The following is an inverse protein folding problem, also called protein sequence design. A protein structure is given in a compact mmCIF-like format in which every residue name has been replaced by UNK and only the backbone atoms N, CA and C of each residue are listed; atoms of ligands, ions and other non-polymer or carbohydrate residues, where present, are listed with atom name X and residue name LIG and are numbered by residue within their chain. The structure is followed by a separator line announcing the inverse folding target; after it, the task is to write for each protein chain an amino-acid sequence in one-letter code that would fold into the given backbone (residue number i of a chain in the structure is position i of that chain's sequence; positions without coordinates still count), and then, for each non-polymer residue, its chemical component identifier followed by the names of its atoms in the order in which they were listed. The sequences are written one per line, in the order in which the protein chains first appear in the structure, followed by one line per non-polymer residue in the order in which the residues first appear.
data_IF_509141112482
#
_entry.id   IF_509141112482
#
_cell.length_a   1.000
_cell.length_b   1.000
_cell.length_c   1.000
_cell.angle_alpha   90.00
_cell.angle_beta   90.00
_cell.angle_gamma   90.00
#
_symmetry.space_group_name_H-M   'P 1'
#
loop_
_entity.id
_entity.type
_entity.pdbx_description
1 polymer ?
#
# COMPACT_ATOMS: atom_id res chain seq x y z
N UNK A 1 -13.03 6.31 10.24
CA UNK A 1 -12.85 5.64 8.62
C UNK A 1 -14.30 5.11 8.17
N UNK A 2 -15.04 5.34 7.16
CA UNK A 2 -16.46 4.91 6.57
C UNK A 2 -16.28 3.07 6.63
N UNK A 3 -14.98 2.87 6.90
CA UNK A 3 -15.09 1.02 6.14
C UNK A 3 -14.70 0.61 7.37
N UNK A 4 -15.02 -0.50 7.69
CA UNK A 4 -14.21 -1.52 9.09
C UNK A 4 -13.16 -1.83 8.39
N UNK A 5 -11.93 -2.07 9.23
CA UNK A 5 -10.60 -2.24 8.72
C UNK A 5 -9.89 -3.06 10.09
N UNK A 6 -8.74 -4.24 9.26
CA UNK A 6 -8.26 -4.60 10.55
C UNK A 6 -6.87 -4.98 10.74
N UNK A 7 -5.75 -4.85 11.30
CA UNK A 7 -4.41 -5.10 10.84
C UNK A 7 -3.88 -6.66 11.14
N UNK A 8 -3.55 -7.31 10.31
CA UNK A 8 -3.38 -8.57 10.25
C UNK A 8 -1.40 -8.70 10.35
N UNK A 9 -0.65 -9.29 11.14
CA UNK A 9 0.61 -9.57 10.76
C UNK A 9 0.57 -11.39 10.18
N UNK A 10 1.19 -11.43 8.63
CA UNK A 10 1.67 -12.66 8.04
C UNK A 10 2.55 -13.36 8.70
N UNK A 11 2.33 -14.91 8.25
CA UNK A 11 3.64 -15.69 9.14
C UNK A 11 4.91 -15.06 8.73
N UNK A 12 5.34 -14.15 8.34
CA UNK A 12 6.72 -13.57 8.20
C UNK A 12 6.95 -12.25 8.75
N UNK A 13 6.09 -11.90 9.53
CA UNK A 13 6.32 -10.97 10.24
C UNK A 13 5.64 -9.18 9.56
N UNK A 14 5.16 -9.65 8.44
CA UNK A 14 4.75 -8.15 7.68
C UNK A 14 3.17 -8.40 7.79
N UNK A 15 2.85 -6.45 8.03
CA UNK A 15 1.92 -6.39 8.75
C UNK A 15 0.99 -5.62 7.74
N UNK A 16 0.00 -6.58 7.38
CA UNK A 16 -1.37 -5.93 6.15
C UNK A 16 -2.16 -5.26 6.74
N UNK A 17 -3.08 -4.66 6.07
CA UNK A 17 -4.57 -4.28 6.11
C UNK A 17 -5.37 -5.00 5.60
N UNK A 18 -6.27 -5.54 6.24
CA UNK A 18 -7.63 -6.40 5.80
C UNK A 18 -8.77 -5.39 5.71
N UNK A 19 -9.17 -4.83 4.37
CA UNK A 19 -10.74 -4.18 4.13
C UNK A 19 -11.76 -4.80 3.37
N UNK A 20 -12.96 -4.56 3.99
CA UNK A 20 -14.09 -4.99 2.63
C UNK A 20 -13.51 -5.29 0.80
N UNK A 21 -14.46 -5.98 1.17
CA UNK A 21 -14.20 -6.96 -0.18
C UNK A 21 -14.40 -5.76 -1.90
N UNK A 22 -15.19 -4.95 -1.08
CA UNK A 22 -15.44 -3.61 -2.27
C UNK A 22 -14.39 -2.25 -2.61
N UNK A 23 -13.52 -3.10 -1.27
CA UNK A 23 -11.99 -1.81 -1.55
C UNK A 23 -10.77 -2.74 -1.41
N UNK A 24 -10.72 -4.02 -1.43
CA UNK A 24 -9.99 -4.99 -0.84
C UNK A 24 -8.61 -4.35 -1.95
N UNK A 25 -8.85 -4.43 -2.95
CA UNK A 25 -7.88 -3.51 -3.59
C UNK A 25 -6.66 -2.60 -3.23
N UNK A 26 -7.36 -1.64 -2.15
CA UNK A 26 -6.84 -0.61 -1.44
C UNK A 26 -6.02 -1.15 -0.85
N UNK A 27 -5.68 -2.49 0.08
CA UNK A 27 -5.27 -3.12 0.92
C UNK A 27 -3.69 -2.86 0.55
N UNK A 28 -3.31 -4.03 -0.68
CA UNK A 28 -2.31 -4.26 -1.33
C UNK A 28 -1.48 -2.93 -2.00
N UNK A 29 -2.20 -1.50 -2.00
CA UNK A 29 -1.56 -0.46 -2.17
C UNK A 29 -1.09 0.12 -0.88
N UNK A 30 -1.60 -0.16 -0.34
CA UNK A 30 -1.84 0.79 1.32
C UNK A 30 -0.31 0.17 1.71
N UNK A 31 -0.21 -0.71 2.11
CA UNK A 31 1.19 -2.16 2.79
C UNK A 31 2.47 -1.51 1.71
N UNK A 32 2.24 -1.30 0.27
CA UNK A 32 3.05 -0.75 -0.54
C UNK A 32 3.65 0.56 -0.13
N UNK A 33 2.93 1.61 0.35
CA UNK A 33 2.97 2.82 0.86
C UNK A 33 3.30 3.24 1.87
N UNK A 34 3.18 2.22 3.10
CA UNK A 34 3.19 2.30 4.61
C UNK A 34 4.02 3.47 5.16
N UNK A 35 5.23 3.52 4.33
CA UNK A 35 6.17 4.51 4.93
C UNK A 35 6.61 5.92 4.23
N UNK A 36 6.53 7.08 4.28
CA UNK A 36 7.12 8.45 3.37
C UNK A 36 7.91 7.82 2.50
N UNK A 37 9.26 7.07 3.21
CA UNK A 37 10.52 6.51 2.69
C UNK A 37 9.59 5.45 0.93
N UNK A 38 9.02 4.49 1.54
CA UNK A 38 8.05 3.86 0.34
C UNK A 38 7.39 4.84 -0.71
N UNK A 39 6.52 5.74 -0.14
CA UNK A 39 5.71 6.71 -0.64
C UNK A 39 6.94 7.24 -1.80
N UNK A 40 7.32 7.55 -1.20
CA UNK A 40 8.45 8.78 -2.36
C UNK A 40 8.82 7.82 -3.24
N UNK A 41 9.63 6.38 -2.94
CA UNK A 41 10.54 5.50 -4.01
C UNK A 41 9.28 5.71 -5.37
N UNK A 42 7.52 5.08 -4.90
CA UNK A 42 6.42 4.78 -5.65
C UNK A 42 6.61 6.22 -6.53
N UNK A 43 6.73 7.35 -5.79
CA UNK A 43 6.42 8.88 -6.56
C UNK A 43 8.21 8.90 -7.91
N UNK A 44 9.01 8.64 -7.11
CA UNK A 44 10.19 8.32 -8.08
C UNK A 44 10.08 7.15 -9.81
N UNK A 45 9.45 6.46 -9.32
CA UNK A 45 9.25 5.49 -10.61
C UNK A 45 8.09 5.98 -11.35
N UNK A 46 6.64 6.56 -10.83
CA UNK A 46 6.06 7.61 -11.17
C UNK A 46 6.98 8.44 -12.69
N UNK A 47 7.65 9.18 -12.08
CA UNK A 47 8.85 10.32 -12.41
C UNK A 47 9.14 9.79 -13.59
N UNK A 48 10.32 8.65 -13.13
CA UNK A 48 11.13 7.85 -14.09
C UNK A 48 9.95 7.62 -15.60
N UNK A 49 9.05 6.96 -15.37
CA UNK A 49 8.18 6.77 -16.00
C UNK A 49 7.16 7.76 -17.03
N UNK A 50 7.58 8.91 -16.86
CA UNK A 50 6.67 10.08 -17.17
C UNK A 50 7.89 10.65 -17.99
N UNK A 51 9.21 10.75 -17.53
CA UNK A 51 9.96 11.33 -18.28
C UNK A 51 10.41 10.50 -19.37
N UNK A 52 9.83 9.14 -19.94
CA UNK A 52 10.42 7.60 -20.76
C UNK A 52 11.51 7.40 -20.09
N UNK A 53 12.33 7.37 -19.10
CA UNK A 53 13.14 6.87 -18.60
C UNK A 53 12.82 5.06 -17.81
#
# INVERSE_FOLDING_TARGET
MKYPYKFEEDPFGDVGIVLPEEISIFSDFIENIATEEQANEYIDYIEKVSEGI
#
